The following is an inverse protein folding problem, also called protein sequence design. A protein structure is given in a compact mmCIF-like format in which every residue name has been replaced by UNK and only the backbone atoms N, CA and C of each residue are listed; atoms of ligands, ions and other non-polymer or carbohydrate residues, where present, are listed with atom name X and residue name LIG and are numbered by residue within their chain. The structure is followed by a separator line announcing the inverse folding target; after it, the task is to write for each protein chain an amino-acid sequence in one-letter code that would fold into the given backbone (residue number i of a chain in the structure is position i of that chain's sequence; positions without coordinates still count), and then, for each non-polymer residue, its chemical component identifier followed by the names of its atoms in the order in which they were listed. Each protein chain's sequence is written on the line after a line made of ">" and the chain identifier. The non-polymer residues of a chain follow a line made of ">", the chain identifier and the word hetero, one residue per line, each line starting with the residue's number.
data_IF_830796282674
#
_entry.id   IF_830796282674
#
_cell.length_a   1.000
_cell.length_b   1.000
_cell.length_c   1.000
_cell.angle_alpha   90.00
_cell.angle_beta   90.00
_cell.angle_gamma   90.00
#
_symmetry.space_group_name_H-M   'P 1'
#
loop_
_entity.id
_entity.type
_entity.pdbx_description
1 polymer ?
#
# COMPACT_ATOMS: atom_id res chain seq x y z
N UNK A 1 -63.74 1.30 7.51
CA UNK A 1 -62.75 2.50 7.38
C UNK A 1 -61.35 1.74 8.12
N UNK A 2 -60.67 0.98 7.72
CA UNK A 2 -59.25 0.61 7.77
C UNK A 2 -58.34 1.91 8.25
N UNK A 3 -57.80 2.51 8.94
CA UNK A 3 -56.24 2.97 9.19
C UNK A 3 -55.10 2.33 8.87
N UNK A 4 -54.41 2.75 8.22
CA UNK A 4 -53.08 2.29 8.12
C UNK A 4 -52.18 2.79 9.34
N UNK A 5 -51.23 1.26 9.32
CA UNK A 5 -50.59 1.49 10.99
C UNK A 5 -48.81 1.92 10.43
N UNK A 6 -48.71 3.46 10.72
CA UNK A 6 -47.11 4.07 10.69
C UNK A 6 -46.34 3.28 11.47
N UNK A 7 -45.39 2.71 10.98
CA UNK A 7 -43.96 2.05 11.32
C UNK A 7 -43.27 3.59 11.84
N UNK A 8 -42.82 3.39 13.64
CA UNK A 8 -42.68 4.55 14.24
C UNK A 8 -40.84 3.87 14.47
N UNK A 9 -40.46 3.67 13.10
CA UNK A 9 -38.92 3.24 13.10
C UNK A 9 -38.42 5.03 12.15
N UNK A 10 -37.45 5.72 13.43
CA UNK A 10 -37.08 6.87 13.15
C UNK A 10 -35.76 6.84 12.51
N UNK A 11 -35.15 7.77 11.32
CA UNK A 11 -33.90 8.02 10.98
C UNK A 11 -32.95 8.45 12.25
N UNK A 12 -33.67 8.92 13.49
CA UNK A 12 -32.49 8.73 14.84
C UNK A 12 -32.40 7.30 15.50
N UNK A 13 -33.55 6.56 15.07
CA UNK A 13 -32.91 5.25 15.97
C UNK A 13 -32.20 4.22 14.59
N UNK A 14 -31.97 5.04 13.49
CA UNK A 14 -30.83 3.76 12.90
C UNK A 14 -29.77 4.74 12.90
N UNK A 15 -29.66 5.95 12.99
CA UNK A 15 -28.26 6.54 13.17
C UNK A 15 -27.61 5.75 15.12
N UNK A 16 -28.57 6.07 15.87
CA UNK A 16 -28.25 5.01 17.46
C UNK A 16 -27.66 3.76 17.50
N UNK A 17 -28.64 3.12 16.44
CA UNK A 17 -28.19 1.46 15.93
C UNK A 17 -27.19 1.81 14.61
N UNK A 18 -26.87 2.64 14.75
CA UNK A 18 -25.03 2.70 13.72
C UNK A 18 -24.16 3.37 14.30
N UNK A 19 -24.38 4.06 15.35
CA UNK A 19 -23.75 4.44 16.45
C UNK A 19 -23.43 3.27 17.39
N UNK A 20 -23.90 2.65 17.77
CA UNK A 20 -23.66 1.04 18.57
C UNK A 20 -22.52 0.10 17.91
N UNK A 21 -22.47 0.20 16.82
CA UNK A 21 -21.87 -0.60 15.58
C UNK A 21 -20.27 -0.12 14.97
N UNK A 22 -20.68 1.31 15.25
CA UNK A 22 -19.29 2.74 14.83
C UNK A 22 -18.37 2.53 15.89
N UNK A 23 -18.09 2.12 17.59
CA UNK A 23 -18.07 2.62 18.73
C UNK A 23 -16.57 1.67 19.01
N UNK A 24 -16.11 1.11 17.64
CA UNK A 24 -14.69 0.56 17.76
C UNK A 24 -13.57 1.33 16.43
N UNK A 25 -13.82 2.95 16.18
CA UNK A 25 -13.24 3.89 15.84
C UNK A 25 -12.65 5.38 16.26
N UNK A 26 -12.60 5.28 17.31
CA UNK A 26 -11.67 6.35 18.12
C UNK A 26 -11.30 5.89 19.33
N UNK A 27 -9.98 6.03 18.89
CA UNK A 27 -8.63 5.68 20.18
C UNK A 27 -7.60 5.50 19.23
N UNK A 28 -6.65 6.50 19.60
CA UNK A 28 -5.78 7.14 19.00
C UNK A 28 -4.45 5.57 19.08
N UNK A 29 -4.07 5.13 17.94
CA UNK A 29 -3.38 4.29 17.89
C UNK A 29 -2.62 3.58 18.87
N UNK A 30 -3.26 2.38 19.53
CA UNK A 30 -3.25 2.05 20.65
C UNK A 30 -3.04 0.62 20.05
N UNK A 31 -1.33 0.64 19.59
CA UNK A 31 -0.87 -0.87 19.60
C UNK A 31 -1.93 -1.69 19.35
N UNK A 32 -2.82 -2.39 18.43
CA UNK A 32 -3.64 -3.72 18.44
C UNK A 32 -2.45 -4.96 18.79
N UNK A 33 -2.62 -4.87 19.91
CA UNK A 33 -2.03 -6.47 20.52
C UNK A 33 -2.87 -7.59 19.29
N UNK A 34 -3.15 -7.39 17.83
CA UNK A 34 -4.24 -8.17 17.35
C UNK A 34 -3.30 -9.41 17.40
N UNK A 35 -3.72 -10.28 18.44
CA UNK A 35 -3.44 -11.60 18.62
C UNK A 35 -4.78 -12.60 16.81
N UNK A 36 -5.64 -11.42 16.46
CA UNK A 36 -6.45 -12.03 15.61
C UNK A 36 -5.99 -11.39 14.39
N UNK A 37 -5.98 -12.63 13.76
CA UNK A 37 -6.02 -12.18 11.57
C UNK A 37 -7.03 -11.07 11.53
N UNK A 38 -6.39 -10.13 10.64
CA UNK A 38 -7.48 -8.96 10.09
C UNK A 38 -8.23 -10.44 8.99
N UNK A 39 -9.95 -9.86 8.83
CA UNK A 39 -10.42 -10.74 7.47
C UNK A 39 -10.35 -9.85 6.09
N UNK A 40 -9.88 -8.88 6.16
CA UNK A 40 -9.98 -8.08 4.99
C UNK A 40 -8.14 -7.28 5.31
N UNK A 41 -7.06 -6.62 4.31
CA UNK A 41 -6.44 -5.78 4.15
C UNK A 41 -6.35 -4.74 2.91
N UNK A 42 -6.78 -3.76 2.80
CA UNK A 42 -6.78 -3.19 2.09
C UNK A 42 -5.29 -2.30 1.13
N UNK A 43 -5.04 -2.57 0.50
CA UNK A 43 -4.05 -2.07 -0.72
C UNK A 43 -3.96 -1.68 -1.68
N UNK A 44 -3.52 -0.14 -1.05
CA UNK A 44 -3.68 0.43 -2.24
C UNK A 44 -1.70 0.52 -2.99
N UNK A 45 -2.27 0.61 -4.83
CA UNK A 45 -1.20 0.71 -5.65
C UNK A 45 -1.36 1.46 -6.82
N UNK A 46 -0.44 1.95 -7.20
CA UNK A 46 -0.82 2.67 -8.64
C UNK A 46 -0.76 1.03 -9.75
N UNK A 47 -1.37 1.69 -10.35
CA UNK A 47 -1.34 0.48 -11.50
C UNK A 47 -0.85 0.51 -12.47
N UNK A 48 -0.21 -1.21 -12.39
CA UNK A 48 0.72 -1.20 -13.56
C UNK A 48 1.21 -0.66 -14.61
N UNK A 49 2.05 -0.17 -15.28
CA UNK A 49 2.43 -0.09 -17.13
C UNK A 49 2.33 -0.51 -17.74
N UNK A 50 2.33 -2.60 -17.27
CA UNK A 50 2.36 -3.49 -18.07
C UNK A 50 0.71 -3.94 -17.09
N UNK A 51 -0.59 -3.44 -18.21
CA UNK A 51 -1.54 -4.07 -17.76
C UNK A 51 -1.62 -5.59 -16.87
N UNK A 52 -1.22 -6.27 -17.81
CA UNK A 52 -1.41 -8.19 -17.20
C UNK A 52 -0.76 -8.31 -16.00
N UNK A 53 -0.18 -7.27 -15.15
CA UNK A 53 0.28 -7.72 -14.08
C UNK A 53 -0.56 -7.54 -13.33
N UNK A 54 -1.49 -6.35 -13.22
CA UNK A 54 -2.61 -5.90 -12.31
C UNK A 54 -3.82 -6.87 -12.59
N UNK A 55 -3.87 -7.43 -13.60
CA UNK A 55 -4.98 -8.72 -14.14
C UNK A 55 -4.17 -9.99 -13.02
N UNK A 56 -2.86 -10.04 -13.19
CA UNK A 56 -2.28 -11.54 -12.73
C UNK A 56 -2.57 -11.67 -11.04
N UNK A 57 -2.38 -10.13 -10.69
CA UNK A 57 -2.52 -9.73 -8.87
C UNK A 57 -4.15 -10.29 -8.69
N UNK A 58 -4.81 -9.38 -9.02
CA UNK A 58 -6.41 -9.53 -8.96
C UNK A 58 -6.63 -11.03 -9.30
N UNK A 59 -6.85 -12.17 -10.36
CA UNK A 59 -6.91 -13.02 -10.52
C UNK A 59 -6.10 -14.44 -10.00
N UNK A 60 -4.58 -14.35 -9.49
CA UNK A 60 -4.08 -15.39 -9.36
C UNK A 60 -3.79 -15.05 -7.62
N UNK A 61 -2.74 -13.98 -7.80
CA UNK A 61 -2.29 -13.60 -6.66
C UNK A 61 -2.77 -13.77 -4.73
N UNK A 62 -3.53 -12.48 -5.36
CA UNK A 62 -4.35 -12.03 -4.30
C UNK A 62 -5.62 -13.54 -3.66
N UNK A 63 -6.56 -14.01 -4.92
CA UNK A 63 -7.30 -15.10 -4.44
C UNK A 63 -6.12 -16.17 -3.94
N UNK A 64 -4.53 -16.38 -4.23
CA UNK A 64 -4.04 -17.36 -3.48
C UNK A 64 -3.50 -17.16 -2.38
N UNK A 65 -3.37 -15.77 -2.09
CA UNK A 65 -3.15 -15.45 -0.41
C UNK A 65 -4.54 -15.35 0.55
N UNK A 66 -5.09 -15.31 -0.02
CA UNK A 66 -6.77 -15.80 0.55
C UNK A 66 -7.17 -16.88 1.00
N UNK A 67 -6.76 -17.70 0.00
CA UNK A 67 -6.57 -19.40 0.20
C UNK A 67 -5.69 -19.64 1.54
N UNK A 68 -4.70 -18.89 1.08
CA UNK A 68 -3.13 -19.78 2.20
C UNK A 68 -3.84 -19.28 3.84
N UNK A 69 -4.32 -17.87 3.94
CA UNK A 69 -3.67 -16.91 5.00
C UNK A 69 -5.22 -16.71 5.78
N UNK A 70 -6.42 -17.13 4.83
CA UNK A 70 -7.93 -16.96 4.96
C UNK A 70 -8.22 -15.15 5.22
N UNK A 71 -7.26 -14.46 4.55
CA UNK A 71 -7.08 -12.79 4.32
C UNK A 71 -7.56 -12.60 3.38
N UNK A 72 -8.42 -11.70 3.11
CA UNK A 72 -8.94 -11.17 2.01
C UNK A 72 -7.87 -9.49 1.43
N UNK A 73 -7.11 -9.75 -0.16
CA UNK A 73 -6.82 -8.23 -0.54
C UNK A 73 -7.52 -7.78 -1.12
N UNK A 74 -8.15 -6.36 -0.83
CA UNK A 74 -9.01 -5.36 -1.32
C UNK A 74 -7.77 -4.76 -1.93
N UNK A 75 -7.76 -4.75 -3.21
CA UNK A 75 -6.91 -3.64 -4.39
C UNK A 75 -7.40 -2.78 -4.80
N UNK A 76 -6.83 -1.75 -3.88
CA UNK A 76 -7.06 -0.59 -4.53
C UNK A 76 -6.26 0.32 -5.47
N UNK A 77 -6.80 -0.44 -6.90
CA UNK A 77 -5.99 0.77 -7.95
C UNK A 77 -6.11 1.89 -8.37
N UNK A 78 -4.69 2.59 -8.42
CA UNK A 78 -4.68 4.19 -8.27
C UNK A 78 -3.97 4.30 -10.40
N UNK A 79 -4.44 5.16 -10.44
CA UNK A 79 -3.98 5.35 -12.44
C UNK A 79 -2.78 5.93 -12.11
N UNK A 80 -1.97 5.16 -13.34
CA UNK A 80 -0.12 5.41 -13.18
C UNK A 80 -0.30 6.83 -13.77
N UNK A 81 0.81 7.75 -13.48
CA UNK A 81 1.10 8.74 -14.27
C UNK A 81 0.75 9.82 -13.88
N UNK A 82 1.03 9.75 -11.93
CA UNK A 82 0.89 10.90 -11.18
C UNK A 82 -0.26 11.25 -9.94
N UNK A 83 -1.49 10.32 -10.45
CA UNK A 83 -2.30 10.07 -9.83
C UNK A 83 -2.42 9.20 -7.73
N UNK A 84 -1.26 8.43 -8.16
CA UNK A 84 -1.57 8.15 -6.45
C UNK A 84 -0.45 8.67 -5.68
N UNK A 85 0.67 9.84 -5.97
CA UNK A 85 1.33 10.64 -5.29
C UNK A 85 0.14 11.56 -3.84
N UNK A 86 -0.94 12.05 -4.87
CA UNK A 86 -1.81 12.95 -3.98
C UNK A 86 -2.81 11.97 -3.46
N UNK A 87 -2.91 10.43 -3.72
CA UNK A 87 -4.33 10.24 -2.63
C UNK A 87 -3.32 9.58 -1.65
N UNK A 88 -1.85 9.27 -1.91
CA UNK A 88 -1.78 9.06 -0.83
C UNK A 88 -0.91 9.82 0.30
N UNK A 89 -1.29 11.16 -0.34
CA UNK A 89 -0.90 12.26 0.72
C UNK A 89 -1.93 12.72 1.39
N UNK A 90 -3.42 12.30 0.86
CA UNK A 90 -4.90 12.25 1.17
C UNK A 90 -4.50 11.34 1.97
N UNK A 91 -4.38 9.92 1.89
CA UNK A 91 -4.72 9.26 3.17
C UNK A 91 -4.10 9.18 4.60
N UNK A 92 -2.86 9.65 3.98
CA UNK A 92 -1.64 10.18 5.32
C UNK A 92 -2.47 11.34 5.93
N UNK A 93 -3.23 12.47 5.69
CA UNK A 93 -3.44 13.58 5.97
C UNK A 93 -4.91 13.04 6.95
N UNK A 94 -5.52 12.63 6.06
CA UNK A 94 -7.04 12.66 7.00
C UNK A 94 -6.92 10.57 7.55
N UNK A 95 -5.60 10.12 7.82
CA UNK A 95 -5.21 8.68 8.50
C UNK A 95 -6.14 7.97 8.06
N UNK A 96 -6.57 7.49 6.96
CA UNK A 96 -7.65 6.74 6.91
C UNK A 96 -7.24 6.46 5.32
N UNK A 97 -7.61 5.44 4.77
CA UNK A 97 -8.05 5.03 3.50
C UNK A 97 -7.43 3.55 3.19
N UNK A 98 -5.92 3.10 2.84
CA UNK A 98 -5.84 1.98 2.96
C UNK A 98 -4.32 1.40 4.26
N UNK A 99 -4.53 0.17 4.77
CA UNK A 99 -3.84 -0.48 5.56
C UNK A 99 -2.03 -0.88 4.83
N UNK A 100 -2.17 -1.02 3.78
CA UNK A 100 -0.80 -1.25 3.18
C UNK A 100 -0.78 -0.26 1.67
N UNK A 101 0.41 0.67 1.24
CA UNK A 101 -0.10 1.20 0.18
C UNK A 101 1.64 1.10 -0.36
N UNK A 102 1.82 1.23 -1.83
CA UNK A 102 2.63 1.40 -2.60
C UNK A 102 3.61 2.76 -2.88
N UNK A 103 4.21 3.67 -2.05
CA UNK A 103 5.09 4.38 -1.74
C UNK A 103 5.87 4.87 -2.69
N UNK A 104 6.20 6.31 -3.31
CA UNK A 104 6.90 6.52 -4.24
C UNK A 104 7.51 7.48 -3.13
N UNK A 105 8.86 8.41 -2.65
CA UNK A 105 9.40 9.02 -2.01
C UNK A 105 8.42 8.61 -0.48
N UNK A 106 8.92 7.42 0.12
CA UNK A 106 8.71 7.25 1.30
C UNK A 106 9.02 8.26 2.87
N UNK A 107 10.24 9.20 2.31
CA UNK A 107 11.01 10.00 3.34
C UNK A 107 10.23 11.27 3.77
N UNK A 108 8.66 11.33 3.25
CA UNK A 108 8.12 12.46 3.06
C UNK A 108 6.96 12.28 4.03
N UNK A 109 6.99 11.02 4.01
CA UNK A 109 5.86 10.40 4.85
C UNK A 109 5.98 9.22 6.48
N UNK A 110 7.71 9.98 7.21
CA UNK A 110 7.89 9.14 8.00
C UNK A 110 7.72 8.73 8.99
N UNK A 111 6.89 9.60 9.57
CA UNK A 111 5.82 9.84 10.53
C UNK A 111 4.75 9.20 10.94
N UNK A 112 3.99 9.12 9.43
CA UNK A 112 3.02 8.09 9.64
C UNK A 112 2.91 6.74 9.15
N UNK A 113 4.40 6.29 8.94
CA UNK A 113 4.99 5.35 8.50
C UNK A 113 5.52 4.63 9.92
N UNK A 114 4.50 3.06 10.37
CA UNK A 114 5.02 2.45 11.03
C UNK A 114 6.37 1.67 10.77
N UNK A 115 7.20 1.01 12.09
CA UNK A 115 8.59 0.37 12.01
C UNK A 115 7.86 -1.10 11.25
N UNK A 116 8.64 -1.66 10.32
CA UNK A 116 8.45 -3.15 9.51
C UNK A 116 9.79 -3.29 9.76
N UNK A 117 10.86 -3.28 10.52
CA UNK A 117 11.74 -4.09 10.37
C UNK A 117 12.29 -5.60 10.55
N UNK A 118 11.34 -5.92 11.49
CA UNK A 118 11.02 -7.76 11.30
C UNK A 118 11.00 -7.87 10.00
N UNK A 119 9.70 -6.99 9.49
CA UNK A 119 9.85 -7.76 7.50
C UNK A 119 10.75 -7.55 7.00
N UNK A 120 11.36 -6.16 7.01
CA UNK A 120 12.36 -6.37 5.82
C UNK A 120 13.53 -6.87 6.47
N UNK A 121 14.05 -6.93 7.80
CA UNK A 121 15.38 -7.94 7.90
C UNK A 121 14.69 -9.12 7.49
N UNK A 122 13.85 -9.64 7.67
CA UNK A 122 13.31 -11.34 7.49
C UNK A 122 13.74 -11.30 5.49
N UNK A 123 12.85 -10.41 5.00
CA UNK A 123 12.87 -10.79 3.90
C UNK A 123 14.49 -10.17 3.03
N UNK A 124 14.90 -9.47 3.40
CA UNK A 124 16.50 -9.20 3.19
C UNK A 124 17.39 -9.98 3.52
N UNK A 125 17.40 -10.96 4.96
CA UNK A 125 18.01 -11.87 5.00
C UNK A 125 17.39 -13.31 3.92
N UNK A 126 16.48 -13.48 3.43
CA UNK A 126 15.81 -14.30 1.96
C UNK A 126 16.76 -13.98 0.83
N UNK A 127 16.48 -12.92 0.56
CA UNK A 127 16.72 -11.93 -0.64
C UNK A 127 18.60 -11.77 -0.92
N UNK A 128 19.35 -12.04 0.06
CA UNK A 128 20.74 -11.72 0.30
C UNK A 128 20.99 -10.34 0.31
N UNK A 129 20.13 -9.87 0.85
CA UNK A 129 20.38 -8.29 1.62
C UNK A 129 20.00 -7.24 1.22
N UNK A 130 20.38 -6.48 1.53
CA UNK A 130 19.95 -4.80 0.92
C UNK A 130 21.13 -3.79 0.65
N UNK A 131 21.05 -3.35 -0.74
CA UNK A 131 22.30 -2.47 -1.12
C UNK A 131 22.15 -1.19 0.41
N UNK A 132 23.37 -0.59 0.71
CA UNK A 132 23.28 0.20 1.40
C UNK A 132 22.72 1.40 1.24
N UNK A 133 22.93 2.06 -0.08
CA UNK A 133 21.67 3.12 -0.70
C UNK A 133 20.51 2.88 0.13
N UNK A 134 19.86 1.82 -0.05
CA UNK A 134 18.51 1.75 0.32
C UNK A 134 18.15 1.87 1.86
N UNK A 135 19.51 1.36 2.45
CA UNK A 135 19.41 1.02 3.50
C UNK A 135 19.71 2.94 4.52
N UNK A 136 20.23 3.48 3.93
CA UNK A 136 20.21 4.72 3.91
C UNK A 136 18.50 5.65 3.85
N UNK A 137 18.22 4.94 2.53
CA UNK A 137 16.78 5.83 2.32
C UNK A 137 15.46 5.09 3.32
N UNK A 138 15.48 3.97 3.12
CA UNK A 138 13.92 3.29 4.13
C UNK A 138 14.50 3.13 5.59
N UNK A 139 15.62 3.11 6.13
CA UNK A 139 15.59 3.22 7.97
C UNK A 139 15.76 4.73 8.12
N UNK A 140 15.16 5.14 9.39
CA UNK A 140 14.82 6.41 9.82
C UNK A 140 15.02 6.24 11.20
N UNK A 141 15.82 7.01 11.56
CA UNK A 141 15.76 6.85 13.18
C UNK A 141 16.08 5.04 13.93
N UNK A 142 16.98 4.53 13.30
CA UNK A 142 17.18 3.14 13.30
C UNK A 142 16.22 2.37 12.73
N UNK A 143 14.93 2.48 12.41
CA UNK A 143 14.08 1.64 12.15
C UNK A 143 13.86 1.35 10.47
N UNK A 144 13.20 0.20 10.22
CA UNK A 144 12.57 0.39 8.74
C UNK A 144 11.45 1.12 8.53
N UNK A 145 11.28 1.90 7.55
CA UNK A 145 9.91 2.85 7.75
C UNK A 145 8.75 1.70 6.61
N UNK A 146 9.97 1.50 5.37
CA UNK A 146 9.53 0.49 4.25
C UNK A 146 9.67 -0.88 4.17
N UNK A 147 8.91 -1.52 3.13
CA UNK A 147 9.84 -2.91 2.52
C UNK A 147 9.81 -2.30 1.78
N UNK A 148 11.21 -2.24 0.97
CA UNK A 148 12.18 -2.12 -0.42
C UNK A 148 11.20 -3.34 -1.24
N UNK A 149 10.66 -3.02 -2.52
CA UNK A 149 10.23 -3.84 -3.30
C UNK A 149 11.00 -3.88 -4.81
N UNK A 150 11.63 -2.82 -5.06
CA UNK A 150 12.18 -3.47 -6.35
C UNK A 150 12.89 -1.76 -6.24
N UNK A 151 14.18 -1.78 -7.52
CA UNK A 151 14.85 -0.63 -7.81
C UNK A 151 14.86 -0.89 -9.45
N UNK A 152 14.53 0.49 -9.78
CA UNK A 152 14.56 0.82 -11.48
C UNK A 152 15.91 1.74 -11.20
N UNK A 153 16.46 0.68 -12.23
CA UNK A 153 17.82 1.20 -12.71
C UNK A 153 18.12 2.48 -13.89
N UNK A 154 18.46 3.30 -13.69
CA UNK A 154 18.74 3.88 -15.02
C UNK A 154 20.30 3.66 -15.47
N UNK A 155 19.66 3.22 -16.82
CA UNK A 155 20.68 2.72 -17.73
C UNK A 155 20.97 4.07 -19.25
N UNK A 156 22.51 4.46 -19.32
CA UNK A 156 22.55 4.85 -20.47
C UNK A 156 22.56 4.21 -21.22
N UNK A 157 21.35 4.26 -22.68
CA UNK A 157 21.55 3.39 -23.79
C UNK A 157 22.05 4.39 -24.91
N UNK A 158 22.98 3.41 -25.60
CA UNK A 158 23.70 3.98 -26.72
C UNK A 158 23.83 2.98 -27.81
N UNK A 159 23.26 4.30 -29.30
CA UNK A 159 23.11 3.67 -30.50
C UNK A 159 24.52 3.43 -31.24
N UNK A 160 25.51 2.79 -31.00
CA UNK A 160 26.69 1.92 -31.21
C UNK A 160 27.08 2.46 -32.40
N UNK A 161 26.22 2.21 -33.52
CA UNK A 161 25.98 2.56 -34.88
C UNK A 161 26.47 3.78 -35.29
N UNK A 162 25.42 4.86 -34.79
CA UNK A 162 25.40 6.49 -34.53
C UNK A 162 26.66 6.94 -34.23
N UNK A 163 27.55 6.43 -33.51
CA UNK A 163 28.56 6.57 -32.49
C UNK A 163 29.81 6.11 -33.40
N UNK A 164 29.94 5.31 -33.90
CA UNK A 164 30.84 4.82 -34.91
C UNK A 164 30.86 5.43 -36.27
N UNK A 165 29.85 5.99 -36.88
CA UNK A 165 29.46 6.40 -37.50
C UNK A 165 30.37 8.05 -37.73
N UNK A 166 30.55 8.88 -36.35
CA UNK A 166 31.12 9.79 -36.21
C UNK A 166 32.79 9.79 -35.90
N UNK A 167 33.08 8.25 -35.55
CA UNK A 167 34.19 7.59 -34.82
C UNK A 167 34.46 7.79 -33.32
N UNK A 168 33.69 8.08 -32.42
CA UNK A 168 33.49 8.03 -31.26
C UNK A 168 33.44 6.08 -30.18
N UNK A 169 34.49 5.75 -30.04
CA UNK A 169 34.77 4.39 -29.58
C UNK A 169 34.68 3.89 -28.09
N UNK A 170 34.96 4.99 -26.98
CA UNK A 170 35.14 4.69 -25.91
C UNK A 170 34.23 5.76 -25.06
N UNK A 171 33.61 5.62 -23.73
CA UNK A 171 32.54 6.31 -23.08
C UNK A 171 32.81 6.05 -21.86
#
# INVERSE_FOLDING_TARGET
>A
MAQPAHSKATRRDFLKLAAGAAGVAAGPWVSRNAQAKPVSIVFARESSYVKNFDVHFQNVMAPAYEKATGIKIEYQIQAAGGSAVPQLVSMVENKSGADLAWVQQEWLYRDALVDVSDIAEAVGKEQGGWYDEIKRLSIDKGKWKSVPNGNIGQLMNYRRDWFDEVGVKSF
#
